data_IF_587823704612
#
_entry.id   IF_587823704612
#
_cell.length_a   1.000
_cell.length_b   1.000
_cell.length_c   1.000
_cell.angle_alpha   90.00
_cell.angle_beta   90.00
_cell.angle_gamma   90.00
#
_symmetry.space_group_name_H-M   'P 1'
#
loop_
_entity.id
_entity.type
_entity.pdbx_description
1 polymer ?
#
# COMPACT_ATOMS: atom_id res chain seq x y z
N UNK A 1 -29.26 15.59 -4.52
CA UNK A 1 -29.50 14.27 -5.48
C UNK A 1 -28.08 13.51 -5.43
N UNK A 2 -27.87 12.20 -5.07
CA UNK A 2 -26.98 11.39 -5.30
C UNK A 2 -25.56 11.80 -4.60
N UNK A 3 -25.06 11.34 -3.85
CA UNK A 3 -23.71 11.40 -3.67
C UNK A 3 -22.92 10.17 -4.19
N UNK A 4 -21.89 10.21 -5.60
CA UNK A 4 -21.48 9.27 -5.91
C UNK A 4 -20.72 9.22 -4.51
N UNK A 5 -21.21 7.80 -4.13
CA UNK A 5 -20.39 6.98 -3.09
C UNK A 5 -18.95 6.77 -3.78
N UNK A 6 -17.91 7.13 -3.56
CA UNK A 6 -16.38 7.04 -3.70
C UNK A 6 -15.85 5.82 -3.22
N UNK A 7 -16.09 4.69 -4.08
CA UNK A 7 -16.04 2.95 -3.97
C UNK A 7 -14.11 2.75 -3.56
N UNK A 8 -14.32 2.40 -1.99
CA UNK A 8 -12.87 2.54 -1.80
C UNK A 8 -12.68 0.86 -2.04
N UNK A 9 -11.76 0.52 -2.66
CA UNK A 9 -11.06 -0.94 -2.82
C UNK A 9 -10.35 -1.13 -2.46
N UNK A 10 -10.61 -2.24 -1.05
CA UNK A 10 -9.63 -3.12 -0.45
C UNK A 10 -9.11 -4.66 -1.17
N UNK A 11 -7.97 -4.55 -1.42
CA UNK A 11 -7.56 -5.98 -1.90
C UNK A 11 -6.23 -6.87 -1.82
N UNK A 12 -6.23 -7.76 -2.20
CA UNK A 12 -4.73 -8.46 -2.17
C UNK A 12 -3.49 -7.72 -2.93
N UNK A 13 -2.42 -7.24 -3.18
CA UNK A 13 -1.71 -6.98 -4.58
C UNK A 13 -1.20 -8.24 -4.70
N UNK A 14 -0.98 -8.72 -6.23
CA UNK A 14 -0.16 -9.68 -6.88
C UNK A 14 1.74 -9.37 -6.20
N UNK A 15 2.30 -10.17 -5.66
CA UNK A 15 3.84 -10.43 -5.52
C UNK A 15 4.51 -9.44 -6.38
N UNK A 16 4.26 -10.06 -7.70
CA UNK A 16 4.89 -9.34 -8.75
C UNK A 16 4.63 -7.86 -9.27
N UNK A 17 3.54 -7.64 -8.82
CA UNK A 17 2.81 -5.82 -9.63
C UNK A 17 4.02 -4.96 -8.78
N UNK A 18 4.43 -3.96 -9.39
CA UNK A 18 5.33 -3.25 -9.83
C UNK A 18 4.93 -1.89 -8.97
N UNK A 19 5.32 -1.27 -8.01
CA UNK A 19 5.10 0.33 -7.30
C UNK A 19 5.68 1.21 -7.99
N UNK A 20 5.12 2.09 -7.78
CA UNK A 20 5.58 3.37 -8.64
C UNK A 20 5.63 4.50 -7.19
N UNK A 21 6.63 5.27 -7.27
CA UNK A 21 6.69 6.62 -6.12
C UNK A 21 5.43 7.49 -6.61
N UNK A 22 5.12 8.37 -5.56
CA UNK A 22 4.40 9.44 -6.07
C UNK A 22 5.37 10.65 -7.27
N UNK A 23 4.72 10.62 -7.81
CA UNK A 23 5.36 11.84 -8.77
C UNK A 23 5.93 12.91 -7.92
N UNK A 24 7.39 13.30 -7.57
CA UNK A 24 7.92 14.24 -6.72
C UNK A 24 7.67 15.71 -7.27
N UNK A 25 7.45 16.55 -6.57
CA UNK A 25 7.08 17.95 -6.56
C UNK A 25 7.66 18.11 -7.83
N UNK A 26 9.24 18.28 -7.48
CA UNK A 26 10.57 19.05 -8.06
C UNK A 26 10.41 18.30 -9.77
N UNK A 27 9.85 17.53 -10.35
CA UNK A 27 9.62 16.77 -11.65
C UNK A 27 8.67 18.02 -12.57
N UNK A 28 7.62 19.59 -10.98
CA UNK A 28 7.01 20.30 -12.06
C UNK A 28 7.82 21.49 -12.57
N UNK A 29 9.14 21.07 -12.02
CA UNK A 29 10.15 22.60 -12.45
C UNK A 29 10.42 22.39 -13.88
N UNK A 30 10.76 20.90 -13.93
CA UNK A 30 11.72 20.52 -15.42
C UNK A 30 10.60 20.82 -16.66
N UNK A 31 11.35 21.48 -17.30
CA UNK A 31 11.04 21.91 -18.71
C UNK A 31 10.67 20.19 -19.87
N UNK A 32 9.42 20.17 -19.69
CA UNK A 32 8.67 18.82 -20.52
C UNK A 32 7.60 18.56 -19.86
N UNK A 33 6.76 17.71 -20.73
CA UNK A 33 5.32 17.18 -20.09
C UNK A 33 5.64 16.31 -18.71
N UNK A 34 5.50 16.66 -17.93
CA UNK A 34 5.13 16.51 -16.32
C UNK A 34 4.74 15.04 -16.40
N UNK A 35 5.85 13.73 -15.32
CA UNK A 35 5.86 12.82 -14.91
C UNK A 35 4.93 11.99 -14.48
N UNK A 36 4.20 11.51 -15.05
CA UNK A 36 2.70 10.68 -14.43
C UNK A 36 2.86 10.04 -13.34
N UNK A 37 3.95 9.41 -12.86
CA UNK A 37 5.00 8.18 -12.05
C UNK A 37 5.86 9.00 -11.61
N UNK A 38 6.28 8.52 -10.19
CA UNK A 38 7.48 8.53 -9.54
C UNK A 38 8.51 7.74 -10.16
N UNK A 39 9.52 7.52 -9.54
CA UNK A 39 10.31 6.29 -9.86
C UNK A 39 9.93 5.05 -9.73
N UNK A 40 10.75 3.83 -9.79
CA UNK A 40 10.05 2.91 -10.28
C UNK A 40 10.54 2.54 -8.90
N UNK A 41 10.01 2.05 -7.48
CA UNK A 41 10.50 1.88 -6.33
C UNK A 41 10.56 -0.12 -6.05
N UNK A 42 9.74 -0.71 -7.16
CA UNK A 42 10.28 -2.69 -7.24
C UNK A 42 9.05 -2.99 -7.37
N UNK A 43 8.64 -4.51 -7.56
CA UNK A 43 8.09 -5.46 -7.15
C UNK A 43 7.84 -5.17 -5.67
N UNK A 44 6.52 -5.88 -5.21
CA UNK A 44 5.93 -5.67 -4.01
C UNK A 44 6.67 -6.93 -3.13
N UNK A 45 7.49 -7.98 -3.98
CA UNK A 45 8.49 -8.81 -3.58
C UNK A 45 9.82 -8.64 -3.00
N UNK A 46 10.58 -7.60 -3.86
CA UNK A 46 11.31 -7.23 -3.74
C UNK A 46 10.99 -5.95 -2.35
N UNK A 47 10.29 -5.35 -2.06
CA UNK A 47 9.98 -4.09 -1.28
C UNK A 47 9.26 -5.29 0.00
N UNK A 48 8.95 -5.95 0.15
CA UNK A 48 8.78 -6.92 1.17
C UNK A 48 9.94 -7.54 1.61
N UNK A 49 10.73 -8.14 0.97
CA UNK A 49 12.11 -8.30 1.44
C UNK A 49 12.73 -6.60 2.30
N UNK A 50 12.66 -6.03 1.69
CA UNK A 50 13.38 -4.91 2.69
C UNK A 50 12.68 -4.19 3.83
N UNK A 51 11.39 -4.33 3.70
CA UNK A 51 10.87 -4.04 4.62
C UNK A 51 10.48 -4.31 5.80
N UNK A 52 10.74 -5.66 5.82
CA UNK A 52 10.41 -6.50 7.09
C UNK A 52 11.17 -6.24 8.22
N UNK A 53 12.26 -5.76 7.80
CA UNK A 53 13.08 -4.93 9.09
C UNK A 53 13.01 -3.74 9.59
N UNK A 54 11.61 -2.91 8.62
CA UNK A 54 11.25 -1.72 8.82
C UNK A 54 9.52 -2.11 9.50
N UNK A 55 8.90 -2.91 9.80
CA UNK A 55 8.15 -3.24 9.83
C UNK A 55 7.65 -3.22 11.11
N UNK A 56 6.47 -2.90 11.95
CA UNK A 56 6.03 -2.40 13.32
C UNK A 56 5.17 -3.41 13.49
N UNK A 57 4.89 -4.34 15.02
CA UNK A 57 4.16 -5.03 15.52
C UNK A 57 2.80 -4.38 15.65
N UNK A 58 1.70 -5.04 15.48
CA UNK A 58 0.36 -4.33 15.49
C UNK A 58 -0.48 -5.22 15.52
N UNK A 59 -1.22 -4.55 17.21
CA UNK A 59 -2.16 -5.50 18.06
C UNK A 59 -3.53 -5.79 17.32
N UNK A 60 -3.82 -6.31 16.30
CA UNK A 60 -5.19 -6.60 15.55
C UNK A 60 -6.49 -8.11 15.63
N UNK A 61 -7.73 -7.21 15.90
CA UNK A 61 -8.58 -8.08 16.80
C UNK A 61 -9.19 -9.11 15.42
N UNK A 62 -8.39 -10.35 14.55
CA UNK A 62 -8.93 -11.13 13.79
C UNK A 62 -9.77 -12.42 14.47
N UNK A 63 -10.79 -12.23 13.81
CA UNK A 63 -12.38 -13.07 13.76
C UNK A 63 -12.18 -13.21 15.65
N UNK A 64 -12.15 -12.00 16.22
CA UNK A 64 -12.84 -12.13 17.85
C UNK A 64 -11.47 -12.85 18.58
N UNK A 65 -10.19 -12.59 18.24
CA UNK A 65 -9.02 -13.25 19.15
C UNK A 65 -8.13 -12.02 18.81
N UNK A 66 -7.70 -11.13 19.84
CA UNK A 66 -6.32 -10.36 19.68
C UNK A 66 -5.30 -11.03 19.07
N UNK A 67 -4.76 -10.49 18.05
CA UNK A 67 -2.94 -11.12 17.73
C UNK A 67 -1.94 -9.93 17.16
N UNK A 68 -0.80 -10.01 17.73
CA UNK A 68 0.10 -9.41 17.18
C UNK A 68 0.57 -10.17 16.24
N UNK A 69 0.85 -8.74 14.93
CA UNK A 69 1.02 -9.38 13.25
C UNK A 69 2.40 -8.22 13.24
N UNK A 70 2.81 -8.66 12.18
CA UNK A 70 4.31 -7.32 12.15
C UNK A 70 3.93 -7.23 10.81
N UNK A 71 3.31 -5.73 10.67
CA UNK A 71 3.37 -4.45 9.36
C UNK A 71 3.78 -4.35 9.32
N UNK A 72 3.97 -3.45 7.80
CA UNK A 72 4.71 -2.19 7.37
C UNK A 72 3.71 -1.27 6.52
N UNK A 73 3.07 -0.21 6.32
CA UNK A 73 2.76 0.61 5.30
C UNK A 73 3.27 1.92 4.60
N UNK A 74 3.18 2.26 3.30
CA UNK A 74 3.34 3.09 2.76
C UNK A 74 2.66 3.14 1.65
N UNK A 75 2.74 4.47 0.84
CA UNK A 75 1.47 4.99 0.12
C UNK A 75 2.42 4.75 -1.52
N UNK A 76 1.71 4.36 -2.36
CA UNK A 76 2.26 4.04 -3.20
C UNK A 76 1.81 5.03 -4.71
N UNK A 77 2.03 4.66 -6.27
CA UNK A 77 1.06 4.60 -7.18
C UNK A 77 1.33 3.52 -8.13
N UNK A 78 -0.08 3.23 -8.30
CA UNK A 78 -0.71 1.64 -8.94
C UNK A 78 -0.62 2.30 -10.47
N UNK A 79 0.42 1.66 -11.41
CA UNK A 79 0.04 2.11 -12.63
C UNK A 79 -1.14 1.66 -13.42
N UNK A 80 -1.48 0.81 -13.26
CA UNK A 80 -3.41 -0.07 -13.69
C UNK A 80 -4.65 1.22 -12.91
N UNK A 81 -4.36 1.49 -12.04
CA UNK A 81 -5.11 2.43 -11.12
C UNK A 81 -5.23 3.75 -11.10
N UNK A 82 -3.47 4.43 -11.98
CA UNK A 82 -3.56 5.52 -11.82
C UNK A 82 -3.36 6.33 -10.56
N UNK A 83 -3.98 5.98 -9.15
CA UNK A 83 -4.03 7.23 -8.31
C UNK A 83 -3.26 5.80 -6.96
N UNK A 84 -2.72 7.22 -5.95
CA UNK A 84 -2.26 6.78 -4.84
C UNK A 84 -3.10 6.04 -4.07
N UNK A 85 -2.64 4.65 -3.87
CA UNK A 85 -3.03 3.46 -3.09
C UNK A 85 -2.14 3.50 -1.30
N UNK A 86 -2.48 3.48 -0.55
CA UNK A 86 -1.86 2.80 0.70
C UNK A 86 -1.82 1.41 0.34
N UNK A 87 -0.44 0.80 0.78
CA UNK A 87 -0.02 -1.11 0.50
C UNK A 87 0.46 -1.20 2.03
N UNK A 88 -0.12 -2.40 2.26
CA UNK A 88 -0.19 -2.82 3.62
C UNK A 88 0.73 -4.37 3.68
N UNK A 89 1.91 -4.39 4.07
CA UNK A 89 2.34 -5.92 3.65
C UNK A 89 2.43 -6.33 5.45
N UNK A 90 1.90 -7.61 5.22
CA UNK A 90 1.43 -8.29 6.93
C UNK A 90 2.71 -9.16 6.95
N UNK A 91 3.82 -9.47 7.47
CA UNK A 91 4.46 -10.29 7.82
C UNK A 91 4.03 -11.20 8.57
N UNK A 92 4.04 -12.44 8.46
CA UNK A 92 3.73 -13.82 9.10
C UNK A 92 4.96 -14.52 9.20
N UNK A 93 5.28 -15.38 10.39
CA UNK A 93 6.32 -16.17 10.62
C UNK A 93 6.66 -16.81 9.35
N UNK A 94 6.47 -17.43 8.20
CA UNK A 94 7.09 -17.98 6.92
C UNK A 94 6.60 -16.88 5.30
N UNK A 95 5.47 -16.41 5.64
CA UNK A 95 4.90 -16.11 4.51
C UNK A 95 4.29 -14.38 5.29
N UNK A 96 4.16 -13.73 3.60
CA UNK A 96 3.93 -12.59 4.01
C UNK A 96 2.66 -12.17 2.99
N UNK A 97 1.85 -11.61 2.94
CA UNK A 97 0.58 -10.96 2.32
C UNK A 97 0.49 -9.32 1.90
N UNK A 98 0.84 -8.86 0.83
CA UNK A 98 -0.13 -7.58 0.68
C UNK A 98 -1.28 -6.87 0.75
N UNK A 99 -1.54 -6.03 1.00
CA UNK A 99 -3.12 -5.62 1.12
C UNK A 99 -2.73 -4.15 0.23
N UNK A 100 -3.76 -3.63 -0.19
CA UNK A 100 -3.66 -2.34 -1.02
C UNK A 100 -4.99 -1.56 -0.99
N UNK A 101 -5.35 -0.37 -0.33
CA UNK A 101 -6.51 0.12 -0.20
C UNK A 101 -6.31 1.09 -1.09
N UNK A 102 -7.48 1.82 -1.41
CA UNK A 102 -7.25 3.45 -1.98
C UNK A 102 -8.00 4.35 -1.53
N UNK A 103 -8.50 4.01 -0.07
CA UNK A 103 -8.86 4.78 0.97
C UNK A 103 -7.29 5.05 1.97
N UNK A 104 -6.86 6.26 1.80
CA UNK A 104 -5.98 6.62 2.64
C UNK A 104 -6.15 7.16 4.28
N UNK A 105 -7.69 7.45 4.51
CA UNK A 105 -7.84 7.64 5.88
C UNK A 105 -8.13 5.84 7.03
N UNK A 106 -8.13 4.77 6.08
CA UNK A 106 -8.05 3.29 6.94
C UNK A 106 -6.82 3.48 7.91
N UNK A 107 -6.91 3.03 8.89
CA UNK A 107 -5.88 2.35 9.92
C UNK A 107 -4.86 1.12 8.85
N UNK A 108 -3.64 0.63 9.43
CA UNK A 108 -3.46 -0.23 9.07
C UNK A 108 -3.75 -1.68 9.82
N UNK A 109 -4.58 -1.18 11.28
CA UNK A 109 -5.17 -2.49 11.96
C UNK A 109 -6.43 -2.62 11.25
N UNK A 110 -7.60 -1.40 10.89
CA UNK A 110 -8.19 -1.96 10.09
C UNK A 110 -8.40 -2.62 8.81
N UNK A 111 -7.46 -2.09 7.71
CA UNK A 111 -7.12 -3.16 6.58
C UNK A 111 -6.49 -4.54 7.24
N UNK A 112 -6.28 -4.79 8.13
CA UNK A 112 -6.02 -6.16 8.61
C UNK A 112 -6.68 -6.93 9.28
N UNK A 113 -7.89 -5.84 9.57
CA UNK A 113 -9.42 -6.38 10.30
C UNK A 113 -10.40 -6.96 9.31
N UNK A 114 -10.41 -6.55 8.18
CA UNK A 114 -11.68 -6.62 7.32
C UNK A 114 -11.21 -7.70 6.48
#
# INVERSE_FOLDING_TARGET
>A
MQSGQSIHLLSRLRINTALYAEPNDAAKTAKGRPRKYGDRCGSVTDLAASFRDLAQTFSVMLYGKQRDVLAYDQVFMLKNLRCPVRVVWVFRKTQWVAFFTTDLTLSVTQIIEY
#
